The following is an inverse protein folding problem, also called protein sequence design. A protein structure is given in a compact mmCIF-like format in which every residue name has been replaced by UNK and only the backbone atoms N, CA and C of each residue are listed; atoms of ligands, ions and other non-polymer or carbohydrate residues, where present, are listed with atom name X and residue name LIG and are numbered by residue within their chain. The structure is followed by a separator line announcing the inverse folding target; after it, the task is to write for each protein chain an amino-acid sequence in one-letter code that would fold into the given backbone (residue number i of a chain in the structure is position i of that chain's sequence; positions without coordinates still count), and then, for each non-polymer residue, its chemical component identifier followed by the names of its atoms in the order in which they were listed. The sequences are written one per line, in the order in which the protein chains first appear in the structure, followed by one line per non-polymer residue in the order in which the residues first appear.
data_IF_682139314956
#
_entry.id   IF_682139314956
#
_cell.length_a   1.000
_cell.length_b   1.000
_cell.length_c   1.000
_cell.angle_alpha   90.00
_cell.angle_beta   90.00
_cell.angle_gamma   90.00
#
_symmetry.space_group_name_H-M   'P 1'
#
loop_
_entity.id
_entity.type
_entity.pdbx_description
1 polymer ?
#
# COMPACT_ATOMS: atom_id res chain seq x y z
N UNK A 1 -6.46 3.71 -1.19
CA UNK A 1 -6.04 2.82 -1.13
C UNK A 1 -7.05 1.01 -1.29
N UNK A 2 -6.46 1.14 -0.04
CA UNK A 2 -6.97 -0.69 0.12
C UNK A 2 -7.99 -0.95 0.43
N UNK A 3 -8.93 0.06 0.99
CA UNK A 3 -10.25 -0.13 1.19
C UNK A 3 -11.41 -0.13 -0.50
N UNK A 4 -10.56 0.47 -1.25
CA UNK A 4 -11.36 0.45 -2.58
C UNK A 4 -10.81 -0.65 -3.28
N UNK A 5 -10.17 -1.61 -3.04
CA UNK A 5 -9.53 -2.39 -3.35
C UNK A 5 -8.21 -2.77 -4.49
N UNK A 6 -7.91 -1.18 -4.26
CA UNK A 6 -6.47 -0.89 -5.41
C UNK A 6 -5.13 -0.52 -4.29
N UNK A 7 -5.12 -1.69 -3.28
CA UNK A 7 -3.79 -2.07 -3.01
C UNK A 7 -2.85 -2.61 -3.44
N UNK A 8 -3.12 -3.48 -4.23
CA UNK A 8 -1.90 -3.74 -5.19
C UNK A 8 -1.19 -2.79 -6.53
N UNK A 9 -0.27 -3.25 -7.21
CA UNK A 9 0.38 -2.21 -7.89
C UNK A 9 -0.26 -2.89 -9.14
N UNK A 10 -0.65 -3.91 -9.45
CA UNK A 10 -1.36 -5.22 -10.74
C UNK A 10 -2.89 -5.43 -10.56
N UNK A 11 -3.58 -5.82 -11.41
CA UNK A 11 -4.93 -6.29 -11.59
C UNK A 11 -4.16 -7.56 -10.80
N UNK A 12 -5.96 -8.52 -9.56
CA UNK A 12 -6.07 -9.50 -8.98
C UNK A 12 -7.13 -10.57 -10.18
N UNK A 13 -6.70 -10.03 -11.29
CA UNK A 13 -8.24 -10.69 -12.43
C UNK A 13 -6.89 -12.14 -12.43
N UNK A 14 -5.98 -12.32 -12.65
CA UNK A 14 -5.10 -13.56 -12.84
C UNK A 14 -5.51 -14.72 -11.90
N UNK A 15 -5.22 -13.97 -10.45
CA UNK A 15 -5.00 -14.83 -9.28
C UNK A 15 -6.17 -15.45 -9.06
N UNK A 16 -7.44 -15.40 -9.48
CA UNK A 16 -8.90 -16.25 -9.22
C UNK A 16 -8.77 -17.36 -10.69
N UNK A 17 -8.22 -16.99 -11.64
CA UNK A 17 -8.06 -17.82 -12.64
C UNK A 17 -7.37 -18.75 -13.01
N UNK A 18 -6.49 -19.25 -11.96
CA UNK A 18 -5.50 -20.17 -11.81
C UNK A 18 -5.71 -21.64 -12.04
N UNK A 19 -6.86 -21.94 -11.90
CA UNK A 19 -7.69 -23.51 -11.53
C UNK A 19 -7.67 -24.20 -13.02
N UNK A 20 -6.97 -24.91 -13.54
CA UNK A 20 -6.97 -25.52 -14.87
C UNK A 20 -6.76 -27.33 -14.71
N UNK A 21 -7.38 -27.76 -14.64
CA UNK A 21 -6.98 -29.12 -14.06
C UNK A 21 -7.00 -30.18 -15.37
N UNK A 22 -7.47 -29.76 -16.90
CA UNK A 22 -7.21 -30.36 -17.85
C UNK A 22 -6.20 -29.66 -18.91
N UNK A 23 -5.77 -28.33 -18.59
CA UNK A 23 -5.37 -27.82 -19.55
C UNK A 23 -5.63 -26.69 -20.47
N UNK A 24 -5.04 -25.90 -20.94
CA UNK A 24 -6.21 -24.99 -21.68
C UNK A 24 -6.01 -24.93 -23.15
N UNK A 25 -7.30 -25.02 -24.37
CA UNK A 25 -7.02 -24.80 -25.49
C UNK A 25 -6.38 -23.60 -25.94
N UNK A 26 -5.84 -23.67 -27.26
CA UNK A 26 -4.71 -22.30 -27.84
C UNK A 26 -6.20 -20.77 -27.59
N UNK A 27 -7.34 -21.14 -28.10
CA UNK A 27 -8.71 -20.46 -28.36
C UNK A 27 -8.97 -19.62 -26.95
N UNK A 28 -8.76 -20.50 -25.84
CA UNK A 28 -9.26 -20.44 -24.52
C UNK A 28 -7.65 -19.31 -23.62
N UNK A 29 -6.54 -19.43 -24.11
CA UNK A 29 -5.71 -18.84 -23.90
C UNK A 29 -5.18 -17.55 -24.10
N UNK A 30 -6.32 -17.17 -25.35
CA UNK A 30 -6.01 -15.99 -26.17
C UNK A 30 -7.04 -15.31 -25.87
N UNK A 31 -8.35 -16.12 -25.39
CA UNK A 31 -9.01 -15.10 -24.66
C UNK A 31 -9.18 -14.29 -23.24
N UNK A 32 -8.53 -15.43 -22.87
CA UNK A 32 -7.45 -14.90 -21.26
C UNK A 32 -6.83 -13.92 -21.28
N UNK A 33 -5.82 -14.34 -22.36
CA UNK A 33 -4.84 -13.05 -22.21
C UNK A 33 -5.53 -11.55 -22.77
N UNK A 34 -6.75 -11.16 -23.86
CA UNK A 34 -7.55 -10.29 -24.22
C UNK A 34 -8.60 -10.34 -22.80
N UNK A 35 -8.92 -10.49 -22.06
CA UNK A 35 -9.93 -10.50 -20.48
C UNK A 35 -8.88 -9.93 -19.61
N UNK A 36 -7.63 -10.50 -19.86
CA UNK A 36 -6.55 -9.98 -18.28
C UNK A 36 -6.02 -8.38 -18.87
N UNK A 37 -6.09 -8.02 -20.21
CA UNK A 37 -5.19 -7.01 -20.97
C UNK A 37 -6.50 -5.99 -20.43
N UNK A 38 -7.62 -6.18 -20.53
CA UNK A 38 -8.66 -5.69 -20.32
C UNK A 38 -8.87 -4.96 -19.04
N UNK A 39 -8.99 -6.54 -18.00
CA UNK A 39 -8.81 -6.00 -16.69
C UNK A 39 -8.07 -5.08 -15.78
N UNK A 40 -6.48 -5.47 -16.97
CA UNK A 40 -5.01 -4.60 -16.05
C UNK A 40 -5.37 -2.70 -16.49
N UNK A 41 -6.00 -2.76 -17.72
CA UNK A 41 -6.46 -1.49 -18.48
C UNK A 41 -7.49 -0.85 -17.35
N UNK A 42 -8.33 -1.17 -17.47
CA UNK A 42 -9.37 -0.79 -16.02
C UNK A 42 -8.95 -0.50 -15.11
N UNK A 43 -8.13 -1.15 -13.80
CA UNK A 43 -7.65 -1.61 -12.52
C UNK A 43 -6.68 -0.26 -12.87
N UNK A 44 -5.73 0.05 -13.80
CA UNK A 44 -4.72 0.97 -14.17
C UNK A 44 -5.69 2.36 -14.12
N UNK A 45 -6.59 2.46 -15.19
CA UNK A 45 -7.36 3.84 -15.15
C UNK A 45 -8.33 4.24 -13.57
N UNK A 46 -8.74 2.67 -12.45
CA UNK A 46 -8.77 3.13 -11.41
C UNK A 46 -8.08 3.44 -10.35
N UNK A 47 -6.98 3.04 -10.52
CA UNK A 47 -6.07 3.44 -9.32
C UNK A 47 -5.50 4.88 -9.94
N UNK A 48 -5.15 4.86 -10.82
CA UNK A 48 -5.19 6.64 -11.11
C UNK A 48 -5.61 7.36 -10.85
N UNK A 49 -7.08 7.11 -11.21
CA UNK A 49 -8.33 8.22 -10.44
C UNK A 49 -7.84 8.57 -9.08
N UNK A 50 -8.07 7.55 -8.27
CA UNK A 50 -7.81 6.97 -7.09
C UNK A 50 -6.33 7.85 -6.54
N UNK A 51 -5.42 7.96 -7.51
CA UNK A 51 -3.98 8.98 -7.19
C UNK A 51 -4.51 10.25 -7.37
N UNK A 52 -4.69 10.69 -8.63
CA UNK A 52 -5.12 11.85 -8.55
C UNK A 52 -6.49 12.80 -7.41
N UNK A 53 -7.34 11.61 -7.29
CA UNK A 53 -8.43 12.40 -5.98
C UNK A 53 -7.14 12.23 -4.83
N UNK A 54 -6.39 11.71 -4.27
CA UNK A 54 -5.76 11.47 -3.07
C UNK A 54 -4.54 12.91 -3.19
N UNK A 55 -4.10 13.27 -4.60
CA UNK A 55 -3.20 14.26 -5.02
C UNK A 55 -4.07 15.63 -4.55
N UNK A 56 -4.73 15.85 -5.06
CA UNK A 56 -5.71 16.95 -4.90
C UNK A 56 -6.20 17.35 -3.27
N UNK A 57 -6.93 16.01 -2.67
CA UNK A 57 -7.01 16.71 -1.32
C UNK A 57 -6.04 16.25 -0.53
N UNK A 58 -4.52 16.17 -0.76
CA UNK A 58 -3.40 16.81 -0.50
C UNK A 58 -3.34 18.22 -0.69
N UNK A 59 -3.38 18.41 -1.59
CA UNK A 59 -2.58 19.77 -2.25
C UNK A 59 -3.23 21.13 -1.72
N UNK A 60 -5.50 20.51 -1.56
CA UNK A 60 -6.10 21.06 -0.82
C UNK A 60 -5.94 21.24 1.12
N UNK A 61 -4.93 20.56 1.21
CA UNK A 61 -4.57 20.86 2.99
C UNK A 61 -5.70 19.76 3.23
N UNK A 62 -6.65 18.84 3.01
CA UNK A 62 -7.85 18.20 3.47
C UNK A 62 -6.89 16.93 4.24
N UNK A 63 -6.07 16.54 3.32
CA UNK A 63 -5.26 15.16 3.81
C UNK A 63 -3.63 16.07 4.02
N UNK A 64 -3.56 15.45 5.60
CA UNK A 64 -1.76 16.15 5.55
C UNK A 64 -1.04 14.98 5.27
N UNK A 65 0.13 14.87 4.84
CA UNK A 65 0.65 13.52 4.29
C UNK A 65 1.74 13.41 5.63
N UNK A 66 1.71 11.82 6.28
CA UNK A 66 2.55 11.20 7.51
C UNK A 66 4.16 12.08 7.03
N UNK A 67 4.78 13.02 8.20
CA UNK A 67 5.86 13.23 7.76
C UNK A 67 7.13 12.16 8.01
N UNK A 68 8.24 12.32 7.64
CA UNK A 68 9.30 10.89 7.99
C UNK A 68 9.32 10.17 9.12
N UNK A 69 8.76 11.05 10.34
CA UNK A 69 8.81 10.58 11.71
C UNK A 69 7.28 9.93 12.10
N UNK A 70 6.91 10.65 11.13
CA UNK A 70 4.82 10.12 11.45
C UNK A 70 4.69 8.72 11.74
N UNK A 71 5.69 8.04 10.13
CA UNK A 71 6.10 6.66 9.88
C UNK A 71 6.47 5.98 10.75
N UNK A 72 7.32 6.42 11.39
CA UNK A 72 8.32 5.82 12.64
C UNK A 72 7.36 5.66 13.84
N UNK A 73 6.86 6.49 14.70
CA UNK A 73 6.06 6.65 15.66
C UNK A 73 4.76 5.54 15.27
N UNK A 74 4.14 5.70 14.23
CA UNK A 74 3.16 4.25 13.83
C UNK A 74 3.87 3.23 13.73
N UNK A 75 5.25 3.05 13.11
CA UNK A 75 5.70 1.13 13.35
C UNK A 75 5.76 1.75 14.73
N UNK A 76 6.46 2.17 15.49
CA UNK A 76 7.20 2.36 16.75
C UNK A 76 5.87 1.57 17.76
N UNK A 77 4.65 2.05 17.89
CA UNK A 77 3.00 1.62 18.43
C UNK A 77 3.04 0.02 17.97
N UNK A 78 3.75 -0.48 17.16
CA UNK A 78 3.70 -2.09 17.22
C UNK A 78 4.13 -3.04 18.63
N UNK A 79 4.13 -4.27 17.90
CA UNK A 79 3.98 -4.96 18.95
C UNK A 79 5.78 -5.56 19.17
N UNK A 80 6.33 -5.57 20.47
CA UNK A 80 7.54 -5.43 21.02
C UNK A 80 8.55 -6.33 20.65
N UNK A 81 8.29 -7.51 19.69
CA UNK A 81 8.48 -8.57 19.24
C UNK A 81 9.25 -8.26 17.87
N UNK A 82 8.57 -7.66 17.43
CA UNK A 82 8.72 -7.04 15.90
C UNK A 82 10.40 -6.28 15.90
N UNK A 83 10.76 -7.14 15.18
CA UNK A 83 12.44 -6.29 15.33
C UNK A 83 12.61 -4.85 14.44
N UNK A 84 11.36 -4.76 13.68
CA UNK A 84 11.13 -3.48 13.16
C UNK A 84 10.25 -2.34 13.71
N UNK A 85 9.67 -2.75 14.98
CA UNK A 85 9.10 -1.79 15.88
C UNK A 85 10.24 -1.49 16.99
N UNK A 86 11.12 -2.51 17.10
CA UNK A 86 12.73 -2.03 17.96
C UNK A 86 13.51 -0.70 17.05
N UNK A 87 13.58 -1.70 16.21
CA UNK A 87 14.53 -0.88 15.40
C UNK A 87 13.87 1.04 15.27
N UNK A 88 12.41 0.71 14.75
CA UNK A 88 11.75 2.07 14.88
C UNK A 88 11.51 3.42 16.31
N UNK A 89 11.62 2.18 17.54
CA UNK A 89 12.02 2.80 18.97
C UNK A 89 13.16 3.26 18.93
N UNK A 90 14.45 2.42 18.64
CA UNK A 90 15.96 2.69 19.33
C UNK A 90 15.99 4.34 18.09
N UNK A 91 15.87 4.53 16.87
CA UNK A 91 16.06 5.55 15.56
C UNK A 91 15.21 6.63 16.56
N UNK A 92 14.09 6.66 17.14
CA UNK A 92 13.25 7.55 17.97
C UNK A 92 14.21 8.04 18.85
N UNK A 93 14.23 7.20 19.80
CA UNK A 93 15.02 7.74 20.94
C UNK A 93 16.80 8.06 20.36
N UNK A 94 17.19 8.01 19.17
CA UNK A 94 18.47 8.44 19.07
C UNK A 94 18.33 9.89 18.65
N UNK A 95 16.67 9.89 18.20
CA UNK A 95 16.50 11.73 17.91
C UNK A 95 15.71 12.42 18.89
N UNK A 96 15.95 11.83 19.57
CA UNK A 96 15.37 13.09 21.04
C UNK A 96 13.88 12.57 20.76
N UNK A 97 13.02 11.52 20.58
CA UNK A 97 11.95 11.78 20.36
C UNK A 97 11.40 10.33 21.23
N UNK A 98 10.61 10.66 21.89
CA UNK A 98 9.54 9.76 22.86
C UNK A 98 8.96 9.03 21.59
N UNK A 99 9.01 7.46 21.68
CA UNK A 99 8.15 7.09 20.77
C UNK A 99 6.65 6.38 21.55
N UNK A 100 6.53 6.57 22.60
CA UNK A 100 5.16 6.74 23.41
C UNK A 100 4.80 7.86 23.09
N UNK A 101 5.23 9.04 23.38
CA UNK A 101 4.18 10.79 23.32
C UNK A 101 4.38 11.24 21.87
N UNK A 102 5.45 11.07 20.99
CA UNK A 102 5.84 11.54 20.12
C UNK A 102 6.50 13.24 20.24
N UNK A 103 6.47 13.10 21.46
CA UNK A 103 7.21 14.48 22.08
C UNK A 103 8.64 14.66 21.95
N UNK A 104 9.52 15.68 21.70
CA UNK A 104 10.84 16.00 22.21
C UNK A 104 11.09 15.14 23.61
N UNK A 105 11.81 14.32 23.50
CA UNK A 105 12.60 13.94 25.07
C UNK A 105 13.61 15.37 25.58
N UNK A 106 12.74 15.91 26.85
CA UNK A 106 13.68 17.10 27.11
C UNK A 106 15.15 16.09 27.80
N UNK A 107 16.54 16.58 27.59
CA UNK A 107 17.94 16.50 27.70
C UNK A 107 17.29 16.93 29.20
#
# INVERSE_FOLDING_TARGET
MGKRGLSSPISDYMVDKMRIPHGMTQRQQKKLEKDAAKAREEYAAKRESAIKEYNQKVASGQITQPGKYDKLLKTAKGHSDNESVQAARRTLTKRGIDWKTGKKLKR
#
